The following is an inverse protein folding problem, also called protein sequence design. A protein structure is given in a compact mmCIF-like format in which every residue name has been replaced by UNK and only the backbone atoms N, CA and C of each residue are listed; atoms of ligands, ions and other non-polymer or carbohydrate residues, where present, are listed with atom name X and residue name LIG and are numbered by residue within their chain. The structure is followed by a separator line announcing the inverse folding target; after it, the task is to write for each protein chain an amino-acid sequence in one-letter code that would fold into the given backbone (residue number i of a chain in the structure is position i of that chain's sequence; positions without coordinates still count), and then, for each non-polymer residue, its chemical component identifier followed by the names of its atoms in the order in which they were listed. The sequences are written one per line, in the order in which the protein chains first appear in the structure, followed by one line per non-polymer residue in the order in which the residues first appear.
data_IF_662813782763
#
_entry.id   IF_662813782763
#
_cell.length_a   1.000
_cell.length_b   1.000
_cell.length_c   1.000
_cell.angle_alpha   90.00
_cell.angle_beta   90.00
_cell.angle_gamma   90.00
#
_symmetry.space_group_name_H-M   'P 1'
#
loop_
_entity.id
_entity.type
_entity.pdbx_description
1 polymer ?
#
# COMPACT_ATOMS: atom_id res chain seq x y z
N UNK A 1 -36.00 44.37 -27.42
CA UNK A 1 -35.45 43.84 -26.34
C UNK A 1 -35.53 42.05 -26.53
N UNK A 2 -34.30 41.48 -27.45
CA UNK A 2 -34.34 40.34 -27.23
C UNK A 2 -33.25 39.21 -26.30
N UNK A 3 -34.02 38.88 -25.30
CA UNK A 3 -32.35 38.27 -24.53
C UNK A 3 -32.44 36.88 -24.82
N UNK A 4 -30.96 36.73 -25.47
CA UNK A 4 -30.20 35.42 -25.35
C UNK A 4 -29.71 34.51 -24.17
N UNK A 5 -30.96 33.73 -23.51
CA UNK A 5 -29.78 32.95 -22.70
C UNK A 5 -28.79 32.12 -22.87
N UNK A 6 -27.66 32.40 -22.45
CA UNK A 6 -26.75 31.37 -23.18
C UNK A 6 -26.72 30.81 -21.66
N UNK A 7 -26.90 28.75 -22.37
CA UNK A 7 -26.73 27.92 -21.12
C UNK A 7 -25.05 27.52 -20.98
N UNK A 8 -24.70 28.30 -19.85
CA UNK A 8 -23.34 28.10 -19.67
C UNK A 8 -23.14 25.85 -19.21
N UNK A 9 -22.56 24.79 -20.28
CA UNK A 9 -22.42 23.38 -19.80
C UNK A 9 -21.25 23.40 -19.26
N UNK A 10 -21.87 22.98 -17.77
CA UNK A 10 -20.87 22.65 -17.01
C UNK A 10 -20.05 21.29 -17.54
N UNK A 11 -19.21 21.14 -17.71
CA UNK A 11 -18.39 20.20 -18.07
C UNK A 11 -18.22 19.25 -16.64
N UNK A 12 -18.90 18.06 -16.70
CA UNK A 12 -18.24 17.48 -15.44
C UNK A 12 -17.00 16.45 -15.97
N UNK A 13 -15.62 17.04 -15.69
CA UNK A 13 -14.52 16.27 -15.92
C UNK A 13 -14.32 14.84 -15.16
N UNK A 14 -14.86 13.97 -15.35
CA UNK A 14 -14.60 12.35 -14.69
C UNK A 14 -13.76 12.26 -14.30
N UNK A 15 -12.21 12.97 -13.41
CA UNK A 15 -11.63 11.78 -12.73
C UNK A 15 -11.58 10.29 -12.70
N UNK A 16 -11.31 9.78 -13.34
CA UNK A 16 -11.47 8.38 -13.66
C UNK A 16 -9.61 7.94 -12.93
N UNK A 17 -9.87 7.98 -11.32
CA UNK A 17 -8.44 7.63 -10.61
C UNK A 17 -8.96 6.03 -10.84
N UNK A 18 -8.06 5.84 -12.13
CA UNK A 18 -7.52 4.18 -12.52
C UNK A 18 -6.92 3.28 -11.16
N UNK A 19 -7.13 2.23 -10.41
CA UNK A 19 -6.55 1.61 -9.43
C UNK A 19 -5.53 1.57 -10.14
N UNK A 20 -3.99 1.55 -9.79
CA UNK A 20 -2.92 0.95 -10.12
C UNK A 20 -2.89 -0.32 -10.36
N UNK A 21 -2.90 -0.91 -11.50
CA UNK A 21 -2.92 -2.63 -11.42
C UNK A 21 -0.96 -2.90 -10.82
N UNK A 22 -1.28 -3.79 -10.36
CA UNK A 22 0.03 -4.93 -9.76
C UNK A 22 0.68 -4.67 -11.20
N UNK A 23 0.70 -4.81 -12.26
CA UNK A 23 1.80 -5.42 -13.60
C UNK A 23 1.85 -3.84 -13.71
N UNK A 24 1.23 -2.52 -12.87
CA UNK A 24 2.33 -1.26 -13.83
C UNK A 24 3.56 -1.00 -12.52
N UNK A 25 3.47 -2.12 -11.10
CA UNK A 25 4.20 -1.56 -9.79
C UNK A 25 5.39 -2.62 -9.73
N UNK A 26 5.74 -3.63 -10.88
CA UNK A 26 6.39 -4.47 -11.02
C UNK A 26 7.82 -3.80 -11.49
N UNK A 27 8.74 -4.33 -10.54
CA UNK A 27 9.67 -3.94 -10.82
C UNK A 27 11.09 -5.17 -10.89
N UNK A 28 12.14 -5.02 -11.76
CA UNK A 28 13.04 -5.73 -12.14
C UNK A 28 14.67 -5.50 -12.29
N UNK A 29 15.39 -6.32 -12.45
CA UNK A 29 16.43 -6.32 -12.54
C UNK A 29 17.43 -7.26 -13.76
N UNK A 30 18.30 -6.73 -14.65
CA UNK A 30 18.20 -7.49 -15.83
C UNK A 30 19.56 -8.75 -15.19
N UNK A 31 19.55 -9.58 -16.08
CA UNK A 31 20.51 -10.43 -15.28
C UNK A 31 21.91 -9.87 -14.44
N UNK A 32 22.45 -8.90 -15.22
CA UNK A 32 23.91 -8.37 -14.62
C UNK A 32 23.56 -7.14 -14.12
N UNK A 33 22.49 -6.97 -13.89
CA UNK A 33 22.04 -5.27 -13.81
C UNK A 33 22.27 -4.53 -12.67
N UNK A 34 22.49 -3.46 -13.02
CA UNK A 34 22.81 -2.56 -11.22
C UNK A 34 21.49 -1.88 -10.51
N UNK A 35 20.57 -1.80 -11.47
CA UNK A 35 19.58 -0.55 -11.29
C UNK A 35 18.59 -1.64 -11.54
N UNK A 36 16.94 -0.71 -10.82
CA UNK A 36 15.79 -1.18 -11.19
C UNK A 36 15.03 -0.48 -12.07
N UNK A 37 14.32 -1.03 -13.02
CA UNK A 37 13.39 -0.33 -13.57
C UNK A 37 12.03 -1.15 -13.75
N UNK A 38 10.93 -0.34 -14.05
CA UNK A 38 9.47 -0.65 -14.07
C UNK A 38 9.27 -1.99 -15.02
N UNK A 39 8.52 -2.83 -15.01
CA UNK A 39 8.44 -3.96 -16.12
C UNK A 39 7.50 -3.54 -17.18
N UNK A 40 6.82 -2.27 -17.14
CA UNK A 40 5.64 -2.24 -17.48
C UNK A 40 6.27 -1.22 -18.83
N UNK A 41 6.73 0.05 -18.27
CA UNK A 41 6.92 1.19 -18.92
C UNK A 41 8.79 1.24 -19.38
N UNK A 42 9.69 0.42 -18.61
CA UNK A 42 10.86 0.63 -18.67
C UNK A 42 11.88 1.59 -17.81
N UNK A 43 11.11 2.41 -17.41
CA UNK A 43 11.13 3.12 -16.59
C UNK A 43 12.47 2.92 -15.77
N UNK A 44 13.31 4.24 -15.07
CA UNK A 44 14.15 3.79 -14.07
C UNK A 44 12.79 3.82 -12.49
N UNK A 45 13.40 2.82 -10.99
CA UNK A 45 12.74 2.56 -10.50
C UNK A 45 13.97 3.09 -8.99
N UNK A 46 14.11 4.62 -8.98
CA UNK A 46 14.67 4.45 -7.39
C UNK A 46 14.07 4.32 -6.41
N UNK A 47 14.80 2.76 -5.61
CA UNK A 47 14.27 2.81 -4.71
C UNK A 47 14.35 3.17 -2.91
N UNK A 48 13.57 4.62 -2.92
CA UNK A 48 13.83 5.52 -1.69
C UNK A 48 12.91 4.51 -0.64
N UNK A 49 13.15 3.77 0.24
CA UNK A 49 12.54 2.99 1.07
C UNK A 49 12.78 3.55 2.79
N UNK A 50 11.62 3.58 3.88
CA UNK A 50 11.70 3.47 5.02
C UNK A 50 11.42 2.10 5.43
N UNK A 51 11.45 1.94 6.86
CA UNK A 51 11.57 0.34 7.50
C UNK A 51 10.48 1.18 8.48
N UNK A 52 9.65 -0.05 8.66
CA UNK A 52 8.35 -0.27 9.19
C UNK A 52 7.97 -1.30 9.97
N UNK A 53 8.95 -1.88 10.64
CA UNK A 53 9.19 -3.33 10.87
C UNK A 53 7.55 -4.23 11.30
N UNK A 54 7.16 -3.18 12.53
CA UNK A 54 5.70 -4.13 12.96
C UNK A 54 4.66 -2.73 12.72
N UNK A 55 4.22 -2.36 11.52
CA UNK A 55 3.05 -1.40 11.22
C UNK A 55 1.73 -1.98 11.26
N UNK A 56 1.69 -3.39 10.81
CA UNK A 56 0.53 -3.53 10.66
C UNK A 56 0.32 -4.45 12.25
N UNK A 57 0.97 -5.10 13.15
CA UNK A 57 0.84 -5.17 14.26
C UNK A 57 0.61 -4.53 15.32
N UNK A 58 1.14 -3.51 15.35
CA UNK A 58 0.98 -2.28 16.50
C UNK A 58 0.20 -1.16 15.99
N UNK A 59 -0.25 -0.90 14.97
CA UNK A 59 -0.79 0.34 14.78
C UNK A 59 -2.06 -0.17 14.67
N UNK A 60 -2.94 1.03 14.35
CA UNK A 60 -4.53 0.61 13.83
C UNK A 60 -4.49 1.45 12.73
N UNK A 61 -5.64 0.94 11.49
CA UNK A 61 -5.57 1.29 10.30
C UNK A 61 -5.80 3.47 10.21
N UNK A 62 -6.26 4.11 10.50
CA UNK A 62 -5.70 5.41 11.01
C UNK A 62 -4.61 5.59 10.96
N UNK A 63 -3.80 5.33 12.03
CA UNK A 63 -2.41 5.82 11.92
C UNK A 63 -1.73 5.15 10.83
N UNK A 64 -2.02 3.86 10.28
CA UNK A 64 -1.14 3.16 9.25
C UNK A 64 -1.51 4.25 8.01
N UNK A 65 -2.15 4.65 7.73
CA UNK A 65 -2.89 5.62 6.98
C UNK A 65 -2.34 6.73 6.81
N UNK A 66 -2.60 7.40 8.37
CA UNK A 66 -1.25 8.59 8.42
C UNK A 66 -0.01 8.53 8.21
N UNK A 67 0.75 7.05 8.42
CA UNK A 67 1.96 6.80 8.45
C UNK A 67 2.52 7.11 6.81
N UNK A 68 1.83 6.48 6.04
CA UNK A 68 1.87 5.44 4.57
C UNK A 68 1.72 7.09 3.65
N UNK A 69 0.48 8.10 4.07
CA UNK A 69 0.56 9.32 3.37
C UNK A 69 1.97 10.48 3.83
N UNK A 70 2.24 10.40 5.51
CA UNK A 70 3.53 11.27 5.45
C UNK A 70 4.31 10.88 4.89
N UNK A 71 5.20 9.52 4.53
CA UNK A 71 5.99 8.91 3.74
C UNK A 71 6.05 8.96 2.29
N UNK A 72 4.68 8.67 1.69
CA UNK A 72 4.69 9.31 0.37
C UNK A 72 4.97 11.33 0.23
N UNK A 73 4.50 11.69 0.84
CA UNK A 73 4.60 13.12 1.28
C UNK A 73 6.13 13.45 1.48
N UNK A 74 6.80 12.65 2.26
CA UNK A 74 8.72 13.04 1.91
C UNK A 74 9.32 12.65 1.00
N UNK A 75 8.54 11.77 -0.04
CA UNK A 75 9.00 11.06 -1.01
C UNK A 75 9.57 9.34 -1.01
N UNK A 76 9.12 8.96 -0.28
CA UNK A 76 9.46 7.49 -0.16
C UNK A 76 8.55 6.77 -0.66
N UNK A 77 8.87 5.47 -1.83
CA UNK A 77 8.43 4.87 -2.60
C UNK A 77 8.47 3.47 -2.46
N UNK A 78 8.87 3.15 -0.95
CA UNK A 78 9.02 1.57 -0.65
C UNK A 78 9.17 1.72 1.11
N UNK A 79 7.96 1.16 1.73
CA UNK A 79 8.19 0.94 3.09
C UNK A 79 8.35 -0.83 3.25
N UNK A 80 9.23 -1.17 4.51
CA UNK A 80 9.63 -2.35 4.32
C UNK A 80 8.60 -3.02 5.86
N UNK A 81 7.81 -3.42 5.86
CA UNK A 81 7.59 -4.19 6.89
C UNK A 81 7.65 -5.80 6.96
N UNK A 82 7.09 -6.36 8.39
CA UNK A 82 7.11 -7.86 8.32
C UNK A 82 5.10 -8.43 8.55
N UNK A 83 4.84 -8.86 7.69
CA UNK A 83 3.38 -9.43 8.16
C UNK A 83 2.99 -9.76 9.20
N UNK A 84 4.06 -10.73 9.83
CA UNK A 84 4.29 -11.36 11.06
C UNK A 84 5.57 -10.96 12.03
N UNK A 85 4.74 -9.79 13.08
CA UNK A 85 5.86 -9.43 13.69
C UNK A 85 6.76 -10.53 14.23
N UNK A 86 8.25 -10.09 14.42
CA UNK A 86 9.43 -10.62 14.65
C UNK A 86 9.16 -10.69 15.86
N UNK A 87 8.73 -10.17 17.25
CA UNK A 87 8.90 -10.07 18.28
C UNK A 87 7.18 -10.96 19.06
N UNK A 88 7.22 -12.01 18.94
CA UNK A 88 5.78 -12.56 19.64
C UNK A 88 4.74 -12.25 18.65
N UNK A 89 4.90 -12.55 17.96
CA UNK A 89 4.29 -11.67 16.30
C UNK A 89 2.66 -12.98 16.47
N UNK A 90 2.97 -14.32 16.89
CA UNK A 90 2.55 -15.53 17.03
C UNK A 90 1.91 -15.82 18.31
N UNK A 91 1.91 -15.03 19.67
CA UNK A 91 1.50 -15.46 20.48
C UNK A 91 0.87 -14.26 21.10
N UNK A 92 1.00 -12.67 20.73
CA UNK A 92 0.67 -11.55 21.37
C UNK A 92 0.11 -10.86 19.72
N UNK A 93 -1.22 -10.10 20.15
CA UNK A 93 -1.94 -10.12 19.35
C UNK A 93 -2.00 -9.13 18.50
N UNK A 94 -2.35 -8.18 17.12
CA UNK A 94 -2.03 -7.28 16.60
C UNK A 94 -2.99 -6.31 17.91
N UNK A 95 -2.93 -4.98 16.97
CA UNK A 95 -3.18 -3.96 17.86
C UNK A 95 -5.41 -3.97 18.10
N UNK A 96 -5.66 -5.09 17.03
CA UNK A 96 -7.35 -5.65 17.47
C UNK A 96 -7.19 -6.72 18.06
N UNK A 97 -6.75 -7.48 19.01
CA UNK A 97 -6.88 -8.24 19.64
C UNK A 97 -7.03 -9.47 18.52
N UNK A 98 -6.52 -9.72 17.17
CA UNK A 98 -5.91 -10.69 16.29
C UNK A 98 -4.70 -11.59 16.20
N UNK A 99 -4.30 -13.03 16.21
CA UNK A 99 -3.68 -13.78 16.29
C UNK A 99 -3.45 -14.12 14.86
N UNK A 100 -2.39 -13.96 14.20
CA UNK A 100 -2.23 -14.82 12.54
C UNK A 100 -2.57 -16.22 12.16
N UNK A 101 -2.72 -16.92 13.39
CA UNK A 101 -3.04 -18.49 13.27
C UNK A 101 -4.13 -18.89 14.25
N UNK A 102 -5.44 -19.52 13.85
CA UNK A 102 -6.17 -20.08 14.43
C UNK A 102 -5.32 -21.43 15.46
N UNK A 103 -5.74 -21.29 16.58
CA UNK A 103 -4.99 -22.51 17.36
C UNK A 103 -3.84 -22.30 17.25
N UNK A 104 -3.29 -22.02 17.22
CA UNK A 104 -1.53 -21.78 16.91
C UNK A 104 -1.06 -22.74 15.67
N UNK A 105 -1.96 -22.96 14.66
CA UNK A 105 -1.83 -23.82 14.48
C UNK A 105 -1.35 -23.23 12.41
N UNK A 106 -0.01 -22.76 11.83
CA UNK A 106 0.64 -22.44 10.89
C UNK A 106 0.02 -22.51 9.78
N UNK A 107 -1.12 -23.84 9.64
CA UNK A 107 -1.99 -24.02 8.21
C UNK A 107 -3.03 -23.58 8.46
N UNK A 108 -3.47 -23.26 9.74
CA UNK A 108 -5.10 -21.95 9.31
C UNK A 108 -4.73 -20.63 10.08
N UNK A 109 -4.33 -19.90 8.28
CA UNK A 109 -4.80 -18.35 8.79
C UNK A 109 -5.60 -17.80 9.43
N UNK A 110 -5.86 -16.85 10.16
CA UNK A 110 -7.08 -15.97 10.52
C UNK A 110 -7.18 -15.14 9.62
N UNK A 111 -8.13 -15.23 8.73
CA UNK A 111 -8.71 -14.25 7.62
C UNK A 111 -8.94 -12.71 8.37
N UNK A 112 -8.99 -12.21 9.45
CA UNK A 112 -9.45 -11.34 9.92
C UNK A 112 -8.35 -10.54 10.37
N UNK A 113 -6.83 -10.77 10.52
CA UNK A 113 -5.99 -10.79 11.14
C UNK A 113 -5.16 -10.20 9.95
N UNK A 114 -5.17 -10.73 8.70
CA UNK A 114 -4.89 -10.96 7.59
C UNK A 114 -5.37 -9.77 6.63
N UNK A 115 -6.87 -9.07 7.02
CA UNK A 115 -7.34 -7.99 6.13
C UNK A 115 -7.24 -6.64 6.67
N UNK A 116 -5.84 -6.53 7.64
CA UNK A 116 -5.44 -5.38 7.85
C UNK A 116 -4.18 -5.57 6.98
N UNK A 117 -3.69 -6.56 6.53
CA UNK A 117 -2.53 -6.14 5.55
C UNK A 117 -2.71 -5.95 4.08
N UNK A 118 -4.43 -6.99 3.32
CA UNK A 118 -4.75 -6.35 2.69
C UNK A 118 -4.93 -4.72 1.77
#
# INVERSE_FOLDING_TARGET
MKLQAALAGLLFASTTSAEPSWHDLAITAPRYGRYLTRTTSGDPFFWQGDTAWELTHKLNKTSIDFYLKTRAEQGYNVVQTVVIAELDGTTRANFYGDLPYNNSDTTQPNDVYFQLID
#
